data_IF_016219330648
#
_entry.id   IF_016219330648
#
_cell.length_a   1.000
_cell.length_b   1.000
_cell.length_c   1.000
_cell.angle_alpha   90.00
_cell.angle_beta   90.00
_cell.angle_gamma   90.00
#
_symmetry.space_group_name_H-M   'P 1'
#
loop_
_entity.id
_entity.type
_entity.pdbx_description
1 polymer ?
#
# COMPACT_ATOMS: atom_id res chain seq x y z
N UNK A 1 0.55 1.14 -8.66
CA UNK A 1 0.87 1.79 -7.22
C UNK A 1 0.20 1.65 -5.85
N UNK A 2 0.94 1.86 -5.17
CA UNK A 2 0.54 1.04 -3.59
C UNK A 2 -0.90 1.74 -2.81
N UNK A 3 -1.53 0.63 -2.58
CA UNK A 3 -3.11 1.52 -1.93
C UNK A 3 -2.70 1.30 -0.22
N UNK A 4 -2.88 2.64 -0.06
CA UNK A 4 -2.79 3.14 1.67
C UNK A 4 -4.13 3.75 2.30
N UNK A 5 -4.46 3.81 3.30
CA UNK A 5 -5.27 4.69 3.75
C UNK A 5 -4.92 5.80 3.75
N UNK A 6 -3.84 6.13 3.61
CA UNK A 6 -3.55 7.96 3.39
C UNK A 6 -3.46 8.35 1.86
N UNK A 7 -3.53 7.61 1.29
CA UNK A 7 -4.07 7.53 -0.38
C UNK A 7 -5.25 7.95 -1.15
N UNK A 8 -5.88 7.78 -0.01
CA UNK A 8 -7.43 7.64 -0.35
C UNK A 8 -8.01 9.45 -0.23
N UNK A 9 -7.97 9.53 -1.94
CA UNK A 9 -9.01 10.90 -1.94
C UNK A 9 -10.06 11.16 -1.84
N UNK A 10 -10.92 12.04 -1.73
CA UNK A 10 -12.27 12.45 -1.72
C UNK A 10 -12.57 13.28 -2.89
N UNK A 11 -13.31 13.70 -3.51
CA UNK A 11 -13.49 14.18 -5.11
C UNK A 11 -14.79 14.93 -4.66
N UNK A 12 -15.04 16.28 -5.60
CA UNK A 12 -16.12 16.53 -6.33
C UNK A 12 -16.51 16.27 -7.14
N UNK A 13 -17.98 15.67 -7.64
CA UNK A 13 -18.24 15.63 -8.81
C UNK A 13 -18.68 17.60 -9.67
N UNK A 14 -18.11 17.46 -10.19
CA UNK A 14 -18.11 18.51 -11.38
C UNK A 14 -19.19 18.05 -12.53
N UNK A 15 -20.09 18.63 -12.76
CA UNK A 15 -21.11 18.90 -13.89
C UNK A 15 -20.63 20.34 -14.69
N UNK A 16 -20.23 19.34 -16.15
CA UNK A 16 -20.05 20.73 -17.53
C UNK A 16 -20.58 20.31 -18.19
N UNK A 17 -21.39 21.05 -19.05
CA UNK A 17 -22.12 20.33 -20.10
C UNK A 17 -21.35 20.01 -21.65
N UNK A 18 -20.23 20.77 -21.49
CA UNK A 18 -19.17 20.63 -22.78
C UNK A 18 -18.55 18.79 -22.47
N UNK A 19 -18.50 18.59 -21.02
CA UNK A 19 -17.45 17.96 -20.72
C UNK A 19 -18.02 16.64 -20.69
N UNK A 20 -19.32 16.55 -20.06
CA UNK A 20 -20.51 15.67 -19.97
C UNK A 20 -21.11 15.02 -21.15
N UNK A 21 -21.01 16.36 -22.27
CA UNK A 21 -21.45 15.33 -23.65
C UNK A 21 -20.35 14.65 -24.07
N UNK A 22 -18.65 15.49 -23.99
CA UNK A 22 -17.90 14.52 -24.66
C UNK A 22 -17.31 13.13 -24.30
N UNK A 23 -17.31 12.96 -22.66
CA UNK A 23 -17.27 11.88 -22.12
C UNK A 23 -18.59 11.19 -21.92
N UNK A 24 -19.59 11.61 -22.73
CA UNK A 24 -20.84 10.83 -22.06
C UNK A 24 -20.79 9.09 -22.33
N UNK A 25 -20.00 8.78 -23.47
CA UNK A 25 -19.94 7.21 -23.64
C UNK A 25 -18.61 6.39 -22.85
N UNK A 26 -17.95 7.66 -22.01
CA UNK A 26 -17.22 6.78 -21.39
C UNK A 26 -17.08 6.11 -19.90
N UNK A 27 -17.25 5.18 -19.56
CA UNK A 27 -17.96 4.58 -18.07
C UNK A 27 -17.17 4.41 -17.19
N UNK A 28 -15.78 3.93 -18.05
CA UNK A 28 -14.96 3.07 -16.97
C UNK A 28 -13.34 4.22 -16.72
N UNK A 29 -13.04 5.26 -17.82
CA UNK A 29 -12.31 6.01 -17.71
C UNK A 29 -11.79 7.05 -16.40
N UNK A 30 -11.03 7.23 -15.83
CA UNK A 30 -10.36 8.22 -14.57
C UNK A 30 -9.86 9.36 -15.20
N UNK A 31 -10.46 10.23 -15.20
CA UNK A 31 -9.49 11.56 -15.50
C UNK A 31 -8.82 12.25 -14.46
N UNK A 32 -7.79 12.56 -15.23
CA UNK A 32 -6.75 13.28 -14.19
C UNK A 32 -6.18 14.52 -14.49
N UNK A 33 -6.45 15.69 -13.59
CA UNK A 33 -6.13 16.91 -13.81
C UNK A 33 -3.90 17.35 -14.22
N UNK A 34 -3.77 17.61 -14.98
CA UNK A 34 -2.44 17.38 -14.90
C UNK A 34 -1.25 18.77 -14.05
N UNK A 35 -2.38 19.44 -13.43
CA UNK A 35 -1.95 20.68 -12.67
C UNK A 35 -2.24 20.26 -11.33
N UNK A 36 -2.72 19.10 -10.81
CA UNK A 36 -3.04 19.05 -9.77
C UNK A 36 -2.17 17.84 -8.87
N UNK A 37 -1.76 17.45 -7.93
CA UNK A 37 -1.08 16.28 -6.84
C UNK A 37 -1.76 15.23 -6.58
N UNK A 38 -2.91 15.14 -7.15
CA UNK A 38 -3.91 13.52 -7.39
C UNK A 38 -2.80 12.57 -7.52
N UNK A 39 -2.61 12.49 -8.95
CA UNK A 39 -1.93 11.51 -8.96
C UNK A 39 -0.50 11.21 -7.99
N UNK A 40 0.59 11.90 -7.63
CA UNK A 40 1.38 11.67 -7.19
C UNK A 40 1.03 11.39 -5.21
N UNK A 41 -0.52 11.72 -4.88
CA UNK A 41 -0.98 11.47 -3.67
C UNK A 41 -1.24 9.73 -3.75
N UNK A 42 -1.61 9.69 -4.77
CA UNK A 42 -1.89 7.82 -5.69
C UNK A 42 -0.83 7.18 -5.31
N UNK A 43 0.43 7.67 -4.83
CA UNK A 43 2.08 7.33 -4.61
C UNK A 43 2.18 6.29 -5.88
N UNK A 44 2.62 6.29 -6.98
CA UNK A 44 3.53 5.56 -8.23
C UNK A 44 2.16 5.56 -8.98
N UNK A 45 1.25 6.04 -9.08
CA UNK A 45 0.41 6.13 -9.90
C UNK A 45 0.81 6.49 -11.43
N UNK A 46 0.95 5.50 -12.51
CA UNK A 46 1.73 6.30 -13.57
C UNK A 46 1.32 6.03 -14.78
N UNK A 47 -0.17 5.33 -14.74
CA UNK A 47 -1.25 5.40 -15.76
C UNK A 47 -1.04 4.74 -17.47
N UNK A 48 -0.24 3.79 -16.86
CA UNK A 48 -0.05 2.64 -17.70
C UNK A 48 -0.86 1.62 -18.15
N UNK A 49 -1.92 1.61 -17.12
CA UNK A 49 -3.10 0.91 -16.80
C UNK A 49 -3.20 0.12 -16.03
N UNK A 50 -2.91 1.18 -14.72
CA UNK A 50 -3.46 1.54 -12.93
C UNK A 50 -5.01 1.28 -13.11
N UNK A 51 -5.02 0.83 -11.84
CA UNK A 51 -6.58 0.19 -12.21
C UNK A 51 -6.88 1.66 -10.51
N UNK A 52 -7.91 2.21 -10.75
CA UNK A 52 -8.11 2.81 -9.44
C UNK A 52 -10.12 2.40 -9.44
N UNK A 53 -10.22 2.23 -7.79
CA UNK A 53 -11.59 2.09 -7.52
C UNK A 53 -12.35 3.40 -7.17
N UNK A 54 -13.29 3.36 -7.67
CA UNK A 54 -14.22 4.86 -7.18
C UNK A 54 -15.88 4.57 -6.59
N UNK A 55 -15.64 5.46 -5.52
CA UNK A 55 -17.10 4.54 -5.00
C UNK A 55 -18.41 6.13 -4.86
N UNK A 56 -19.61 6.12 -5.11
CA UNK A 56 -20.27 7.28 -4.49
C UNK A 56 -21.11 6.55 -2.96
N UNK A 57 -20.56 4.96 -2.68
CA UNK A 57 -21.16 4.80 -1.60
C UNK A 57 -21.30 5.58 -0.37
N UNK A 58 -22.23 6.13 0.09
CA UNK A 58 -22.75 7.59 0.98
C UNK A 58 -22.05 6.81 2.53
N UNK A 59 -21.67 5.58 2.86
CA UNK A 59 -20.98 5.24 4.49
C UNK A 59 -19.87 5.49 4.21
N UNK A 60 -19.30 4.91 2.96
CA UNK A 60 -17.56 5.27 2.87
C UNK A 60 -17.04 6.25 2.32
N UNK A 61 -18.00 7.39 1.65
CA UNK A 61 -17.42 8.81 1.67
C UNK A 61 -17.72 9.80 2.83
N UNK A 62 -18.85 9.46 3.45
CA UNK A 62 -19.26 10.44 4.86
C UNK A 62 -18.38 10.06 6.25
N UNK A 63 -17.79 8.48 6.07
CA UNK A 63 -16.86 8.24 6.93
C UNK A 63 -15.63 8.03 6.34
N UNK A 64 -15.14 8.56 5.62
CA UNK A 64 -13.34 8.12 4.69
C UNK A 64 -12.90 10.05 5.06
N UNK A 65 -12.07 10.17 5.73
CA UNK A 65 -11.37 11.44 5.97
C UNK A 65 -9.72 11.42 5.41
N UNK A 66 -9.74 12.25 4.59
CA UNK A 66 -8.45 12.36 3.89
C UNK A 66 -7.40 12.71 5.02
N UNK A 67 -6.49 12.13 4.29
CA UNK A 67 -5.21 12.24 5.46
C UNK A 67 -3.66 12.54 4.69
N UNK A 68 -2.84 13.46 5.25
CA UNK A 68 -1.76 13.73 4.00
C UNK A 68 -1.41 12.14 3.32
N UNK A 69 -1.13 12.66 2.12
CA UNK A 69 -0.27 11.61 1.46
C UNK A 69 0.89 10.84 2.14
N UNK A 70 0.86 9.69 1.58
CA UNK A 70 2.44 8.89 2.34
C UNK A 70 3.02 8.50 1.04
N UNK A 71 4.29 9.11 0.17
CA UNK A 71 5.11 9.19 -0.97
C UNK A 71 6.08 8.16 -0.56
N UNK A 72 6.10 7.34 -1.20
CA UNK A 72 7.84 5.96 -1.22
C UNK A 72 8.58 6.19 -1.99
N UNK A 73 9.50 6.81 -1.28
CA UNK A 73 10.91 6.92 -1.74
C UNK A 73 11.86 5.89 -2.10
N UNK A 74 10.93 4.80 -3.23
CA UNK A 74 12.23 3.53 -3.37
C UNK A 74 13.32 4.14 -4.11
N UNK A 75 14.37 2.96 -3.42
CA UNK A 75 16.06 3.07 -4.13
C UNK A 75 15.87 2.34 -5.41
N UNK A 76 17.08 2.46 -6.33
CA UNK A 76 17.27 1.67 -7.78
C UNK A 76 18.05 0.57 -6.99
N UNK A 77 18.24 -0.93 -7.36
CA UNK A 77 19.26 -1.86 -7.37
C UNK A 77 20.11 -1.40 -8.07
N UNK A 78 21.43 -1.36 -7.54
CA UNK A 78 22.55 -1.64 -8.40
C UNK A 78 22.66 -2.18 -9.45
N UNK A 79 22.90 -1.89 -10.71
CA UNK A 79 23.28 -2.38 -11.78
C UNK A 79 24.17 -3.32 -12.10
N UNK A 80 23.52 -4.77 -12.51
CA UNK A 80 24.94 -5.92 -12.54
C UNK A 80 25.10 -6.54 -13.82
N UNK A 81 25.50 -6.90 -14.05
CA UNK A 81 25.07 -8.36 -15.60
C UNK A 81 24.87 -9.34 -14.96
N UNK A 82 23.97 -10.00 -15.47
CA UNK A 82 22.86 -11.37 -14.73
C UNK A 82 23.82 -12.31 -15.26
N UNK A 83 24.14 -13.24 -14.07
CA UNK A 83 24.45 -14.59 -14.87
C UNK A 83 23.39 -15.82 -15.37
N UNK A 84 23.61 -16.67 -15.45
CA UNK A 84 22.99 -17.94 -15.71
C UNK A 84 21.71 -18.11 -14.09
N UNK A 85 22.91 -18.41 -13.54
CA UNK A 85 22.00 -18.37 -11.97
C UNK A 85 21.44 -17.42 -11.36
N UNK A 86 21.35 -16.20 -11.93
CA UNK A 86 20.75 -15.05 -11.44
C UNK A 86 19.68 -15.00 -12.05
N UNK A 87 19.12 -15.11 -13.24
CA UNK A 87 18.06 -15.83 -13.99
C UNK A 87 17.43 -16.44 -13.70
N UNK A 88 17.98 -17.59 -13.81
CA UNK A 88 17.09 -19.36 -12.67
C UNK A 88 16.81 -18.98 -11.57
N UNK A 89 17.44 -18.09 -10.37
CA UNK A 89 16.94 -17.86 -9.15
C UNK A 89 15.56 -16.67 -9.45
N UNK A 90 15.66 -15.68 -10.77
CA UNK A 90 14.95 -14.54 -10.49
C UNK A 90 13.61 -15.71 -10.94
N UNK A 91 13.68 -16.03 -11.87
CA UNK A 91 12.33 -17.07 -12.15
C UNK A 91 11.95 -17.94 -11.28
N UNK A 92 12.85 -18.85 -10.53
CA UNK A 92 12.03 -19.09 -8.90
C UNK A 92 11.73 -18.45 -8.31
N UNK A 93 12.17 -17.17 -7.85
CA UNK A 93 11.55 -16.48 -7.40
C UNK A 93 10.39 -15.25 -7.74
N UNK A 94 10.12 -15.13 -8.84
CA UNK A 94 8.85 -14.56 -9.58
C UNK A 94 7.46 -15.45 -8.94
N UNK A 95 7.53 -16.71 -9.10
CA UNK A 95 6.70 -17.87 -7.68
C UNK A 95 6.60 -17.64 -6.61
N UNK A 96 7.06 -16.80 -5.96
CA UNK A 96 6.86 -16.14 -4.58
C UNK A 96 6.21 -15.55 -4.01
N UNK A 97 4.88 -15.37 -2.84
CA UNK A 97 4.06 -14.95 -2.64
C UNK A 97 4.89 -13.55 -1.89
N UNK A 98 5.79 -12.96 -2.27
CA UNK A 98 5.98 -12.10 -1.35
C UNK A 98 5.51 -10.69 -1.42
N UNK A 99 4.38 -10.14 -2.11
CA UNK A 99 3.91 -9.33 -2.39
C UNK A 99 2.45 -9.36 -1.30
N UNK A 100 2.03 -10.79 -1.29
CA UNK A 100 0.66 -11.32 -0.55
C UNK A 100 1.00 -11.25 1.27
N UNK A 101 2.62 -11.91 1.54
CA UNK A 101 2.94 -12.35 2.80
C UNK A 101 3.46 -10.40 3.49
N UNK A 102 3.88 -9.55 2.40
CA UNK A 102 3.80 -8.01 3.34
C UNK A 102 2.47 -7.78 3.36
N UNK A 103 1.43 -7.86 2.55
CA UNK A 103 0.39 -7.20 3.07
C UNK A 103 -0.75 -7.81 3.84
N UNK A 104 -0.23 -9.48 4.48
CA UNK A 104 -1.05 -9.87 5.48
C UNK A 104 -0.62 -9.34 6.70
N UNK A 105 0.94 -9.35 6.54
CA UNK A 105 1.46 -8.29 7.74
C UNK A 105 1.07 -7.60 7.81
N UNK A 106 1.22 -6.33 7.32
CA UNK A 106 0.38 -4.91 7.50
C UNK A 106 -1.23 -4.52 8.00
N UNK A 107 -1.76 -5.74 7.19
CA UNK A 107 -2.92 -5.85 7.64
C UNK A 107 -3.33 -6.60 8.86
N UNK A 108 -2.18 -6.96 9.40
CA UNK A 108 -2.40 -7.44 10.97
C UNK A 108 -1.90 -6.48 12.02
N UNK A 109 -1.36 -5.54 11.18
CA UNK A 109 -0.43 -4.34 12.26
C UNK A 109 -1.93 -3.70 12.06
N UNK A 110 -2.49 -3.13 11.13
CA UNK A 110 -4.06 -2.57 11.46
C UNK A 110 -5.00 -2.82 12.34
N UNK A 111 -5.40 -4.01 12.51
CA UNK A 111 -6.00 -4.83 13.44
C UNK A 111 -5.61 -4.74 14.65
N UNK A 112 -3.88 -4.38 15.51
CA UNK A 112 -3.58 -4.75 16.47
C UNK A 112 -3.94 -2.72 16.65
N UNK A 113 -3.36 -2.05 15.92
CA UNK A 113 -3.56 -0.50 15.54
C UNK A 113 -4.95 -0.51 16.19
N UNK A 114 -6.21 -0.70 15.75
CA UNK A 114 -7.49 -0.92 16.21
C UNK A 114 -7.52 -0.45 17.57
N UNK A 115 -7.18 -1.80 18.18
CA UNK A 115 -7.21 -1.90 19.95
C UNK A 115 -6.63 -0.51 20.65
N UNK A 116 -5.67 0.16 19.79
CA UNK A 116 -4.99 1.48 20.56
C UNK A 116 -5.74 2.77 20.58
N UNK A 117 -5.88 3.73 21.52
CA UNK A 117 -6.09 5.11 20.99
C UNK A 117 -5.60 5.61 20.70
N UNK A 118 -5.86 6.70 20.01
CA UNK A 118 -5.13 7.23 18.41
C UNK A 118 -4.14 8.28 19.43
N UNK A 119 -3.99 8.96 20.25
CA UNK A 119 -3.11 9.40 20.70
C UNK A 119 -1.98 9.05 21.85
N UNK A 120 -2.23 7.18 21.77
CA UNK A 120 -1.17 6.51 22.11
C UNK A 120 0.10 6.49 21.63
N UNK A 121 1.42 5.61 22.60
CA UNK A 121 2.75 5.55 21.62
C UNK A 121 2.29 4.23 20.64
N UNK A 122 1.49 3.38 21.40
CA UNK A 122 1.14 2.06 20.41
C UNK A 122 1.07 2.29 19.04
N UNK A 123 -0.18 3.27 19.12
CA UNK A 123 -0.68 3.65 17.84
C UNK A 123 0.00 4.78 17.09
N UNK A 124 0.75 5.39 17.27
CA UNK A 124 1.85 6.08 17.05
C UNK A 124 3.16 5.10 16.08
N UNK A 125 3.67 4.47 16.95
CA UNK A 125 4.44 3.23 16.53
C UNK A 125 4.30 2.28 15.62
N UNK A 126 2.90 1.92 15.83
CA UNK A 126 2.36 1.22 14.59
C UNK A 126 1.71 1.76 13.47
N UNK A 127 1.12 2.97 13.35
CA UNK A 127 1.00 3.88 12.14
C UNK A 127 2.18 3.75 11.83
N UNK A 128 3.47 4.50 12.08
CA UNK A 128 4.83 4.74 11.63
C UNK A 128 5.19 2.62 10.97
N UNK A 129 5.28 2.06 11.65
CA UNK A 129 5.44 0.70 11.15
C UNK A 129 4.31 0.24 10.11
N UNK A 130 3.25 0.98 9.98
CA UNK A 130 2.25 0.28 8.81
C UNK A 130 2.84 0.86 7.65
N UNK A 131 3.24 2.21 7.70
CA UNK A 131 4.07 3.75 6.71
C UNK A 131 5.10 2.69 5.97
N UNK A 132 5.68 2.49 6.82
CA UNK A 132 7.06 1.72 6.25
C UNK A 132 6.55 0.16 5.60
N UNK A 133 5.79 -0.35 6.25
CA UNK A 133 5.34 -1.60 5.56
C UNK A 133 4.71 -1.47 4.27
N UNK A 134 4.30 -0.45 3.64
CA UNK A 134 3.68 -0.17 2.75
C UNK A 134 4.56 0.22 1.51
N UNK A 135 6.03 0.90 2.11
CA UNK A 135 7.06 1.32 1.52
C UNK A 135 7.39 -0.60 0.69
N UNK A 136 7.93 -1.14 1.76
CA UNK A 136 8.23 -2.95 1.55
C UNK A 136 7.16 -2.91 0.31
N UNK A 137 6.03 -3.05 0.60
CA UNK A 137 4.66 -3.87 -0.28
C UNK A 137 5.38 -3.24 -1.55
N UNK A 138 5.39 -1.69 -1.75
CA UNK A 138 5.22 -1.19 -3.01
C UNK A 138 7.18 -1.92 -3.91
N UNK A 139 8.19 -1.89 -2.98
CA UNK A 139 9.51 -2.63 -3.66
C UNK A 139 9.42 -3.90 -3.74
N UNK A 140 8.47 -4.39 -3.36
CA UNK A 140 7.93 -5.81 -4.02
C UNK A 140 7.31 -6.12 -5.42
N UNK A 141 6.26 -5.15 -5.55
CA UNK A 141 5.68 -4.49 -6.79
C UNK A 141 6.48 -4.51 -7.76
N UNK A 142 7.65 -3.31 -7.47
CA UNK A 142 8.22 -3.01 -8.03
C UNK A 142 9.67 -3.38 -8.54
N UNK A 143 10.22 -4.77 -7.66
CA UNK A 143 11.49 -5.12 -8.05
C UNK A 143 11.59 -5.71 -9.14
N UNK A 144 10.79 -5.83 -10.26
CA UNK A 144 10.87 -6.67 -11.31
C UNK A 144 11.40 -4.46 -12.37
N UNK A 145 11.16 -3.71 -11.90
CA UNK A 145 11.66 -2.39 -12.67
C UNK A 145 12.92 -1.79 -11.67
N UNK A 146 13.46 -2.75 -11.22
CA UNK A 146 15.14 -3.10 -10.72
C UNK A 146 14.75 -1.95 -9.32
N UNK A 147 13.93 -1.99 -8.75
CA UNK A 147 13.73 -1.14 -7.04
C UNK A 147 14.73 -2.90 -5.96
N UNK A 148 15.42 -1.72 -5.44
CA UNK A 148 15.30 -2.87 -4.22
C UNK A 148 14.29 -3.25 -3.00
N UNK A 149 14.21 -4.39 -3.35
CA UNK A 149 13.58 -4.88 -2.51
C UNK A 149 13.97 -5.55 -1.35
N UNK A 150 13.62 -5.18 -0.24
CA UNK A 150 14.09 -6.03 1.25
C UNK A 150 12.88 -6.67 2.02
N UNK A 151 13.09 -7.62 2.84
CA UNK A 151 11.95 -8.28 3.85
C UNK A 151 11.12 -7.60 4.81
N UNK A 152 10.52 -7.10 5.43
CA UNK A 152 9.88 -6.31 6.81
C UNK A 152 10.80 -6.83 8.22
N UNK A 153 11.19 -6.31 8.88
CA UNK A 153 11.65 -6.32 9.68
C UNK A 153 10.98 -7.49 10.37
N UNK A 154 11.30 -8.57 11.01
CA UNK A 154 10.98 -9.86 11.89
C UNK A 154 10.56 -9.28 13.19
N UNK A 155 10.73 -8.81 13.98
CA UNK A 155 9.99 -8.21 15.10
C UNK A 155 8.72 -7.13 15.17
N UNK A 156 8.76 -6.94 13.74
CA UNK A 156 7.12 -5.93 13.50
C UNK A 156 6.21 -6.85 13.62
N UNK A 157 6.33 -8.22 13.11
CA UNK A 157 5.28 -9.18 13.24
C UNK A 157 5.41 -10.37 14.01
N UNK A 158 6.35 -10.60 14.77
CA UNK A 158 6.64 -11.83 15.76
C UNK A 158 5.45 -12.05 16.10
N UNK A 159 4.76 -11.33 16.78
CA UNK A 159 3.51 -11.59 17.47
C UNK A 159 2.91 -12.29 17.06
N UNK A 160 2.74 -12.42 15.31
CA UNK A 160 1.44 -13.17 14.50
C UNK A 160 1.88 -14.73 14.64
N UNK A 161 3.28 -14.76 14.10
CA UNK A 161 3.83 -16.11 14.23
C UNK A 161 3.75 -16.90 15.51
N UNK A 162 3.74 -16.25 16.53
CA UNK A 162 3.34 -16.54 18.13
C UNK A 162 2.01 -17.27 18.04
N UNK A 163 0.82 -16.44 17.56
CA UNK A 163 -0.53 -16.75 17.65
C UNK A 163 -0.55 -17.92 16.62
N UNK A 164 -0.31 -18.07 15.60
CA UNK A 164 -0.47 -19.02 14.50
C UNK A 164 0.05 -20.70 15.32
N UNK A 165 1.14 -20.46 16.04
CA UNK A 165 1.93 -21.70 15.99
C UNK A 165 1.63 -22.34 17.15
N UNK A 166 0.67 -21.27 18.55
CA UNK A 166 1.01 -21.93 19.67
C UNK A 166 -0.73 -21.83 20.36
N UNK A 167 -1.88 -22.28 19.22
CA UNK A 167 -3.15 -22.18 19.48
C UNK A 167 -3.86 -21.69 20.66
N UNK A 168 -3.17 -21.02 21.56
CA UNK A 168 -3.49 -20.54 22.58
C UNK A 168 -3.85 -19.00 22.38
N UNK A 169 -5.05 -18.43 23.15
CA UNK A 169 -5.85 -17.06 23.30
C UNK A 169 -4.59 -16.74 24.00
N UNK A 170 -3.87 -15.79 23.21
CA UNK A 170 -2.48 -14.26 23.18
C UNK A 170 -3.03 -13.48 23.95
N UNK A 171 -2.89 -13.51 25.31
CA UNK A 171 -2.28 -12.30 26.30
C UNK A 171 -1.47 -11.55 25.05
N UNK A 172 -2.05 -10.10 25.13
CA UNK A 172 -1.50 -9.45 23.97
C UNK A 172 0.32 -9.22 24.42
N UNK A 173 1.06 -9.80 23.42
CA UNK A 173 2.33 -9.90 22.93
C UNK A 173 2.63 -8.00 22.87
N UNK A 174 3.41 -7.91 23.30
CA UNK A 174 3.40 -5.79 23.46
C UNK A 174 4.28 -5.76 21.76
N UNK A 175 3.67 -4.76 21.51
CA UNK A 175 4.14 -4.84 19.88
C UNK A 175 5.29 -4.06 19.75
N UNK A 176 5.87 -3.17 20.92
CA UNK A 176 6.97 -2.74 21.01
C UNK A 176 8.04 -3.40 21.99
N UNK A 177 8.11 -4.98 22.09
CA UNK A 177 8.83 -5.76 22.66
C UNK A 177 9.87 -6.29 21.96
#
# INVERSE_FOLDING_TARGET
PMTSHNNIRLLDVIHNEEMDEFYKYMNTPTIFNSWDTCADAMNGFDKDGDCVINTSFRLLVENTKQLPAVVCVQRKAPKCIPTEDDIMQSNINSFGNAVGEVTNKITSMFEIQARYPRDSREFRVLDYRIKCGQLYQQNQIDKTKGIEAKDMPDKWYSWISNKISKGKDSSVIHPLS
#
